data_IF_552409282876
#
_entry.id   IF_552409282876
#
_cell.length_a   1.000
_cell.length_b   1.000
_cell.length_c   1.000
_cell.angle_alpha   90.00
_cell.angle_beta   90.00
_cell.angle_gamma   90.00
#
_symmetry.space_group_name_H-M   'P 1'
#
loop_
_entity.id
_entity.type
_entity.pdbx_description
1 polymer ?
#
# COMPACT_ATOMS: atom_id res chain seq x y z
N UNK A 1 -7.91 2.97 27.35
CA UNK A 1 -8.03 3.92 26.30
C UNK A 1 -7.91 5.46 26.48
N UNK A 2 -6.53 5.90 26.45
CA UNK A 2 -6.85 6.43 24.26
C UNK A 2 -5.13 6.46 24.01
N UNK A 3 -5.27 6.09 23.05
CA UNK A 3 -3.69 5.66 22.35
C UNK A 3 -3.61 4.80 21.12
N UNK A 4 -4.63 5.09 20.58
CA UNK A 4 -4.65 4.28 19.01
C UNK A 4 -3.16 4.98 18.41
N UNK A 5 -2.84 4.74 18.31
CA UNK A 5 -1.84 5.32 17.51
C UNK A 5 -2.37 4.87 15.98
N UNK A 6 -3.01 5.50 14.97
CA UNK A 6 -3.52 5.41 13.67
C UNK A 6 -2.52 5.45 12.93
N UNK A 7 -2.12 4.37 12.50
CA UNK A 7 -0.69 3.98 11.38
C UNK A 7 -1.65 5.10 10.31
N UNK A 8 -0.69 5.92 9.93
CA UNK A 8 -1.54 7.04 8.86
C UNK A 8 -0.93 6.10 8.08
N UNK A 9 -1.90 6.39 6.86
CA UNK A 9 -1.68 5.92 5.10
C UNK A 9 -0.53 6.84 5.01
N UNK A 10 -0.05 7.80 5.18
CA UNK A 10 1.58 8.29 5.48
C UNK A 10 2.55 7.43 5.15
N UNK A 11 2.62 7.09 6.84
CA UNK A 11 3.41 6.01 6.99
C UNK A 11 3.69 4.97 6.52
N UNK A 12 2.50 4.31 6.40
CA UNK A 12 2.34 3.11 5.72
C UNK A 12 3.20 3.20 4.01
N UNK A 13 2.77 4.62 3.82
CA UNK A 13 3.38 4.43 1.90
C UNK A 13 4.93 4.84 2.29
N UNK A 14 5.67 5.35 2.86
CA UNK A 14 6.96 5.53 3.50
C UNK A 14 7.71 4.04 3.45
N UNK A 15 7.08 3.73 4.15
CA UNK A 15 7.41 1.99 4.62
C UNK A 15 7.25 1.10 2.90
N UNK A 16 6.44 1.32 2.54
CA UNK A 16 6.28 0.12 1.42
C UNK A 16 7.14 0.75 0.19
N UNK A 17 7.40 2.50 0.16
CA UNK A 17 8.49 2.95 -0.90
C UNK A 17 9.52 2.23 -0.71
N UNK A 18 10.20 2.61 0.57
CA UNK A 18 11.48 1.68 1.19
C UNK A 18 11.90 0.32 1.02
N UNK A 19 10.54 -0.56 1.71
CA UNK A 19 10.80 -1.92 1.42
C UNK A 19 11.18 -2.60 0.00
N UNK A 20 10.06 -2.10 -0.90
CA UNK A 20 9.96 -2.25 -2.41
C UNK A 20 10.75 -1.58 -3.32
N UNK A 21 10.76 -0.66 -3.24
CA UNK A 21 11.72 0.33 -4.14
C UNK A 21 10.48 0.64 -5.64
N UNK A 22 9.70 1.06 -4.68
CA UNK A 22 8.68 1.50 -5.51
C UNK A 22 8.48 3.07 -5.72
N UNK A 23 7.65 3.89 -7.40
CA UNK A 23 7.59 5.28 -6.75
C UNK A 23 6.31 5.71 -6.01
N UNK A 24 7.13 6.79 -5.62
CA UNK A 24 6.24 7.66 -4.64
C UNK A 24 4.30 7.13 -4.83
N UNK A 25 3.88 7.73 -5.71
CA UNK A 25 2.36 7.58 -6.40
C UNK A 25 1.77 5.83 -5.68
N UNK A 26 2.66 4.98 -6.06
CA UNK A 26 2.40 3.95 -6.46
C UNK A 26 1.94 2.97 -4.82
N UNK A 27 3.31 3.82 -4.28
CA UNK A 27 3.38 3.84 -2.32
C UNK A 27 2.03 4.37 -1.66
N UNK A 28 1.42 5.25 -2.10
CA UNK A 28 0.44 5.56 -1.55
C UNK A 28 -0.99 5.30 -1.88
N UNK A 29 -0.91 4.77 -3.12
CA UNK A 29 -2.36 4.00 -3.47
C UNK A 29 -1.95 2.75 -2.96
N UNK A 30 -0.99 1.62 -3.29
CA UNK A 30 -1.17 0.62 -2.31
C UNK A 30 -1.11 0.95 -0.66
N UNK A 31 -0.64 1.71 0.22
CA UNK A 31 -0.79 1.86 1.43
C UNK A 31 -2.51 2.18 1.80
N UNK A 32 -2.75 2.93 0.86
CA UNK A 32 -4.39 3.21 1.05
C UNK A 32 -5.06 1.77 0.69
N UNK A 33 -4.76 0.97 -0.02
CA UNK A 33 -5.60 -0.50 -0.33
C UNK A 33 -5.36 -0.94 1.07
N UNK A 34 -4.11 -1.03 1.91
CA UNK A 34 -3.51 -1.77 2.72
C UNK A 34 -4.60 -1.33 3.77
N UNK A 35 -4.13 0.37 4.38
CA UNK A 35 -5.18 0.74 5.27
C UNK A 35 -6.87 0.53 5.31
N UNK A 36 -7.32 0.54 4.39
CA UNK A 36 -9.10 0.38 3.89
C UNK A 36 -8.83 -1.50 3.89
N UNK A 37 -8.10 -2.15 4.33
CA UNK A 37 -7.72 -3.51 4.22
C UNK A 37 -9.06 -3.76 2.22
N UNK A 38 -8.78 -3.01 1.96
CA UNK A 38 -9.34 -3.56 0.35
C UNK A 38 -8.49 -4.52 -0.56
N UNK A 39 -8.70 -4.96 -1.52
CA UNK A 39 -7.79 -5.85 -2.67
C UNK A 39 -7.55 -4.28 -3.78
N UNK A 40 -6.06 -4.54 -4.35
CA UNK A 40 -6.28 -3.50 -5.23
C UNK A 40 -6.43 -3.94 -6.46
N UNK A 41 -7.07 -3.62 -7.38
CA UNK A 41 -7.64 -3.60 -8.57
C UNK A 41 -6.74 -2.96 -9.65
N UNK A 42 -5.80 -3.38 -10.42
CA UNK A 42 -4.91 -2.94 -11.52
C UNK A 42 -5.20 -3.63 -12.39
N UNK A 43 -4.48 -3.01 -14.14
CA UNK A 43 -3.83 -3.46 -14.86
C UNK A 43 -2.45 -3.17 -14.96
N UNK A 44 -1.84 -2.44 -14.12
CA UNK A 44 -0.45 -2.64 -13.82
C UNK A 44 0.09 -3.50 -12.84
N UNK A 45 1.07 -4.27 -13.96
CA UNK A 45 1.96 -5.71 -13.54
C UNK A 45 2.56 -5.47 -12.70
N UNK A 46 3.21 -4.31 -12.46
CA UNK A 46 4.41 -3.70 -11.32
C UNK A 46 4.12 -3.81 -10.42
N UNK A 47 2.98 -3.75 -9.72
CA UNK A 47 2.28 -3.97 -8.47
C UNK A 47 2.58 -5.12 -7.99
N UNK A 48 2.48 -6.12 -8.91
CA UNK A 48 2.55 -7.30 -8.14
C UNK A 48 3.93 -7.57 -7.43
N UNK A 49 4.78 -6.69 -7.22
CA UNK A 49 6.29 -6.61 -6.52
C UNK A 49 5.72 -6.37 -5.19
N UNK A 50 4.75 -6.01 -4.94
CA UNK A 50 4.46 -5.44 -3.55
C UNK A 50 3.65 -6.50 -2.77
N UNK A 51 4.54 -7.51 -2.49
CA UNK A 51 3.35 -8.84 -1.09
C UNK A 51 2.61 -8.16 -0.01
N UNK A 52 2.76 -7.23 0.17
CA UNK A 52 2.46 -6.43 1.72
C UNK A 52 0.54 -6.20 1.20
N UNK A 53 0.25 -6.36 0.34
CA UNK A 53 -1.63 -6.09 -0.39
C UNK A 53 -1.88 -7.29 -0.76
N UNK A 54 -3.16 -7.53 -0.93
CA UNK A 54 -4.09 -8.03 -1.99
C UNK A 54 -3.88 -7.19 -3.35
N UNK A 55 -4.17 -7.89 -4.20
CA UNK A 55 -4.43 -7.71 -5.88
C UNK A 55 -5.03 -8.65 -6.51
N UNK A 56 -5.56 -7.60 -7.35
CA UNK A 56 -6.83 -8.49 -8.58
C UNK A 56 -5.99 -7.49 -9.40
N UNK A 57 -5.77 -8.52 -10.69
CA UNK A 57 -5.38 -7.97 -11.62
C UNK A 57 -6.05 -8.56 -13.23
N UNK A 58 -6.46 -7.25 -13.61
CA UNK A 58 -7.59 -6.94 -14.89
C UNK A 58 -6.91 -6.64 -16.42
#
# INVERSE_FOLDING_TARGET
>A
MIGASFVEIKDIAIRLRQKHIIKTPDSIIAATAKALQLPLVTSDKDFKKITDISIILI
#
